data_IF_554353277729
#
_entry.id   IF_554353277729
#
_cell.length_a   1.000
_cell.length_b   1.000
_cell.length_c   1.000
_cell.angle_alpha   90.00
_cell.angle_beta   90.00
_cell.angle_gamma   90.00
#
_symmetry.space_group_name_H-M   'P 1'
#
loop_
_entity.id
_entity.type
_entity.pdbx_description
1 polymer ?
#
# COMPACT_ATOMS: atom_id res chain seq x y z
N UNK A 1 -15.65 -16.23 -8.52
CA UNK A 1 -14.65 -16.63 -8.95
C UNK A 1 -14.78 -15.75 -10.11
N UNK A 2 -13.64 -15.54 -10.60
CA UNK A 2 -12.84 -14.49 -12.06
C UNK A 2 -12.45 -13.09 -11.20
N UNK A 3 -10.77 -13.19 -10.80
CA UNK A 3 -10.33 -12.32 -11.03
C UNK A 3 -8.98 -12.90 -11.64
N UNK A 4 -8.62 -13.16 -10.36
CA UNK A 4 -7.21 -13.83 -10.29
C UNK A 4 -6.58 -14.42 -11.10
N UNK A 5 -7.42 -14.60 -12.21
CA UNK A 5 -7.15 -16.18 -13.21
C UNK A 5 -6.94 -15.93 -14.70
N UNK A 6 -6.15 -14.33 -14.74
CA UNK A 6 -5.92 -13.65 -15.75
C UNK A 6 -4.45 -13.24 -16.19
N UNK A 7 -3.31 -14.25 -15.37
CA UNK A 7 -1.56 -13.47 -15.34
C UNK A 7 -1.24 -14.96 -15.24
N UNK A 8 -1.76 -16.42 -15.65
CA UNK A 8 -0.81 -17.52 -15.52
C UNK A 8 -0.29 -17.65 -17.08
N UNK A 9 1.10 -17.78 -17.09
CA UNK A 9 1.16 -18.74 -18.39
C UNK A 9 1.93 -20.16 -17.75
N UNK A 10 0.84 -20.89 -17.55
CA UNK A 10 1.75 -22.22 -17.17
C UNK A 10 2.73 -22.71 -18.00
N UNK A 11 3.48 -22.51 -18.14
CA UNK A 11 4.86 -23.24 -18.67
C UNK A 11 5.68 -24.30 -18.21
N UNK A 12 4.63 -24.61 -16.99
CA UNK A 12 5.30 -26.50 -16.54
C UNK A 12 5.00 -27.84 -17.52
N UNK A 13 5.88 -27.43 -18.74
CA UNK A 13 5.87 -28.83 -19.43
C UNK A 13 7.01 -29.56 -19.57
N UNK A 14 8.10 -30.66 -19.07
CA UNK A 14 8.89 -31.21 -19.39
C UNK A 14 8.46 -32.12 -20.74
N UNK A 15 8.92 -31.74 -21.74
CA UNK A 15 8.42 -31.96 -23.14
C UNK A 15 8.77 -31.15 -24.16
N UNK A 16 9.17 -31.58 -25.31
CA UNK A 16 9.86 -30.43 -26.38
C UNK A 16 8.49 -29.51 -27.24
N UNK A 17 8.07 -28.47 -26.44
CA UNK A 17 6.94 -27.67 -27.40
C UNK A 17 8.06 -26.30 -27.87
N UNK A 18 8.37 -26.63 -29.07
CA UNK A 18 8.29 -25.12 -29.72
C UNK A 18 7.88 -23.78 -29.54
N UNK A 19 8.10 -23.34 -28.22
CA UNK A 19 7.28 -22.00 -28.36
C UNK A 19 7.77 -20.65 -29.05
N UNK A 20 7.02 -20.16 -29.57
CA UNK A 20 6.98 -18.88 -30.83
C UNK A 20 7.73 -17.83 -29.81
N UNK A 21 8.74 -17.36 -30.22
CA UNK A 21 9.20 -15.99 -29.76
C UNK A 21 8.59 -14.82 -28.50
N UNK A 22 7.55 -14.89 -29.84
CA UNK A 22 6.23 -13.78 -29.04
C UNK A 22 5.81 -14.35 -27.43
N UNK A 23 5.38 -15.81 -27.64
CA UNK A 23 4.90 -16.58 -26.25
C UNK A 23 6.19 -16.46 -25.44
N UNK A 24 7.49 -16.33 -25.73
CA UNK A 24 8.40 -16.24 -24.75
C UNK A 24 8.31 -15.33 -24.66
N UNK A 25 8.53 -13.74 -25.15
CA UNK A 25 9.02 -12.55 -24.55
C UNK A 25 7.19 -12.34 -23.24
N UNK A 26 6.19 -12.68 -24.25
CA UNK A 26 5.45 -12.34 -23.23
C UNK A 26 5.30 -13.22 -21.38
N UNK A 27 5.56 -14.22 -21.44
CA UNK A 27 5.66 -14.77 -20.21
C UNK A 27 7.20 -14.06 -19.81
N UNK A 28 8.09 -13.66 -19.71
CA UNK A 28 8.97 -12.59 -19.52
C UNK A 28 8.60 -11.28 -19.00
N UNK A 29 7.90 -10.97 -19.58
CA UNK A 29 7.09 -9.64 -19.50
C UNK A 29 6.40 -9.57 -18.35
N UNK A 30 5.19 -10.78 -18.26
CA UNK A 30 4.74 -11.15 -16.79
C UNK A 30 5.54 -11.30 -15.66
N UNK A 31 6.68 -12.28 -15.76
CA UNK A 31 7.62 -12.75 -14.45
C UNK A 31 8.13 -11.13 -14.13
N UNK A 32 8.61 -10.26 -15.45
CA UNK A 32 9.27 -9.27 -14.42
C UNK A 32 8.17 -8.01 -14.03
N UNK A 33 7.05 -8.16 -14.10
CA UNK A 33 5.95 -7.35 -13.66
C UNK A 33 5.45 -7.70 -12.87
N UNK A 34 6.09 -9.03 -11.77
CA UNK A 34 5.54 -9.71 -10.39
C UNK A 34 6.81 -9.56 -9.99
N UNK A 35 7.62 -9.74 -10.40
CA UNK A 35 9.16 -9.88 -9.82
C UNK A 35 9.04 -8.24 -9.17
N UNK A 36 8.85 -7.67 -10.25
CA UNK A 36 8.84 -5.76 -9.93
C UNK A 36 7.52 -5.35 -8.47
N UNK A 37 6.53 -5.59 -9.19
CA UNK A 37 5.78 -5.32 -7.76
C UNK A 37 6.14 -6.06 -6.50
N UNK A 38 6.61 -7.67 -5.94
CA UNK A 38 7.52 -7.86 -4.98
C UNK A 38 8.29 -7.02 -4.29
N UNK A 39 9.46 -6.84 -5.53
CA UNK A 39 10.55 -5.61 -5.06
C UNK A 39 9.76 -4.30 -4.55
N UNK A 40 8.50 -3.43 -5.45
CA UNK A 40 7.94 -2.06 -4.56
C UNK A 40 7.10 -2.49 -3.44
N UNK A 41 6.74 -3.83 -3.17
CA UNK A 41 6.28 -3.86 -1.64
C UNK A 41 6.95 -4.12 -0.61
N UNK A 42 8.38 -4.09 -0.88
CA UNK A 42 9.37 -4.56 0.41
C UNK A 42 10.29 -3.38 0.15
N UNK A 43 10.40 -2.52 -0.78
CA UNK A 43 10.92 -1.15 -0.71
C UNK A 43 9.93 -0.63 -0.15
N UNK A 44 8.85 0.17 -0.70
CA UNK A 44 7.66 0.71 0.39
C UNK A 44 7.32 0.41 2.20
N UNK A 45 7.79 -1.07 1.79
CA UNK A 45 7.82 -1.61 3.59
C UNK A 45 8.82 -0.78 4.01
N UNK A 46 10.20 -0.97 3.47
CA UNK A 46 11.32 -0.55 4.22
C UNK A 46 11.13 1.20 4.09
N UNK A 47 10.83 1.98 3.23
CA UNK A 47 10.50 3.24 3.08
C UNK A 47 9.27 3.57 4.25
N UNK A 48 8.35 2.73 5.15
CA UNK A 48 7.45 3.38 5.30
C UNK A 48 8.39 3.03 6.75
N UNK A 49 8.69 2.05 7.43
CA UNK A 49 10.16 2.15 8.39
C UNK A 49 10.53 2.99 8.73
N UNK A 50 11.37 3.16 7.79
CA UNK A 50 11.91 4.69 7.68
C UNK A 50 11.70 5.70 7.96
N UNK A 51 10.43 6.24 7.58
CA UNK A 51 9.23 7.35 7.82
C UNK A 51 9.16 6.94 8.94
N UNK A 52 8.65 5.46 9.74
CA UNK A 52 8.12 5.39 10.81
C UNK A 52 9.06 6.00 12.13
N UNK A 53 10.34 5.88 11.75
CA UNK A 53 11.43 6.16 12.36
C UNK A 53 11.60 7.30 12.92
N UNK A 54 12.08 8.70 11.85
CA UNK A 54 11.67 9.58 12.05
C UNK A 54 10.45 10.46 12.27
N UNK A 55 9.40 10.05 12.31
CA UNK A 55 8.00 10.28 12.71
C UNK A 55 8.32 10.11 14.31
N UNK A 56 9.25 9.65 15.19
CA UNK A 56 9.31 9.41 16.42
C UNK A 56 9.99 10.87 16.93
N UNK A 57 11.18 11.08 16.65
CA UNK A 57 11.67 12.14 16.65
C UNK A 57 11.00 13.58 16.29
N UNK A 58 10.85 13.61 14.88
CA UNK A 58 10.45 14.76 14.21
C UNK A 58 9.08 14.85 14.12
N UNK A 59 7.93 14.35 14.76
CA UNK A 59 6.56 14.25 14.74
C UNK A 59 6.07 14.68 13.40
N UNK A 60 7.17 14.86 12.34
CA UNK A 60 6.52 15.16 11.09
C UNK A 60 6.62 13.81 9.87
N UNK A 61 6.22 14.46 8.98
CA UNK A 61 6.33 13.40 7.93
C UNK A 61 6.83 14.63 6.26
N UNK A 62 7.72 13.88 5.65
CA UNK A 62 8.15 14.92 4.64
C UNK A 62 7.55 14.94 3.25
N UNK A 63 6.10 15.26 3.18
CA UNK A 63 5.19 14.90 2.58
C UNK A 63 5.53 15.62 1.15
N UNK A 64 6.15 17.79 1.21
CA UNK A 64 6.18 18.07 0.30
C UNK A 64 7.73 18.04 -0.28
N UNK A 65 8.75 16.65 0.01
CA UNK A 65 9.97 16.72 -0.58
C UNK A 65 10.22 15.41 -0.55
N UNK A 66 9.15 14.63 -0.11
CA UNK A 66 9.27 13.03 -0.24
C UNK A 66 10.47 12.28 -1.19
N UNK A 67 10.48 12.46 -2.36
CA UNK A 67 11.59 12.47 -3.71
C UNK A 67 12.81 12.86 -2.93
N UNK A 68 13.07 13.82 -2.49
CA UNK A 68 14.18 14.08 -1.82
C UNK A 68 14.59 13.37 -0.51
N UNK A 69 13.74 13.68 0.63
CA UNK A 69 14.53 12.77 1.39
C UNK A 69 14.76 10.61 1.30
N UNK A 70 13.99 10.26 -0.03
CA UNK A 70 14.08 9.25 0.04
C UNK A 70 15.46 9.11 -0.81
N UNK A 71 16.16 10.13 -1.41
CA UNK A 71 17.61 10.19 -2.19
C UNK A 71 18.33 10.11 -0.91
N UNK A 72 18.53 11.10 -0.03
CA UNK A 72 19.06 10.97 1.15
C UNK A 72 19.18 9.94 1.91
N UNK A 73 18.37 9.30 2.47
CA UNK A 73 18.19 8.59 3.78
C UNK A 73 18.04 7.06 3.09
N UNK A 74 17.98 6.57 1.80
CA UNK A 74 17.57 5.01 1.23
C UNK A 74 18.65 4.96 0.44
N UNK A 75 19.83 5.55 0.24
CA UNK A 75 21.29 5.65 -0.41
C UNK A 75 22.14 4.55 0.10
N UNK A 76 22.44 3.66 -0.43
CA UNK A 76 23.67 2.75 0.16
C UNK A 76 24.73 3.32 0.28
N UNK A 77 25.32 3.54 1.42
CA UNK A 77 26.75 3.92 2.58
C UNK A 77 27.47 3.60 1.27
N UNK A 78 27.92 2.46 1.01
CA UNK A 78 28.94 2.20 -0.08
C UNK A 78 28.92 2.95 -1.88
N UNK A 79 28.40 3.97 -1.67
CA UNK A 79 27.76 4.35 -3.09
C UNK A 79 27.68 3.68 -4.25
N UNK A 80 27.33 1.93 -4.16
CA UNK A 80 27.27 1.40 -5.60
C UNK A 80 25.68 1.19 -6.13
N UNK A 81 24.71 2.58 -5.40
CA UNK A 81 23.62 2.69 -5.87
C UNK A 81 23.35 2.55 -7.47
N UNK A 82 23.33 1.57 -8.12
CA UNK A 82 22.51 1.86 -9.90
C UNK A 82 21.11 2.60 -10.04
N UNK A 83 20.38 2.28 -8.94
CA UNK A 83 18.86 2.63 -9.68
C UNK A 83 18.32 4.25 -8.42
N UNK A 84 17.64 5.52 -8.83
CA UNK A 84 17.33 6.31 -8.21
C UNK A 84 16.38 5.53 -7.20
N UNK A 85 16.49 5.82 -6.03
CA UNK A 85 15.62 5.16 -5.03
C UNK A 85 14.33 6.17 -4.51
N UNK A 86 14.14 7.25 -5.26
CA UNK A 86 13.01 7.83 -5.14
C UNK A 86 11.81 7.34 -6.54
N UNK A 87 12.10 6.78 -7.06
CA UNK A 87 11.38 6.16 -8.12
C UNK A 87 11.33 4.60 -7.77
N UNK A 88 10.31 3.80 -8.17
CA UNK A 88 9.86 2.75 -8.21
C UNK A 88 10.90 1.70 -9.27
N UNK A 89 10.51 0.32 -9.22
CA UNK A 89 11.14 -0.23 -10.27
C UNK A 89 10.69 0.04 -11.96
N UNK A 90 9.57 0.95 -11.94
CA UNK A 90 9.42 1.17 -13.39
C UNK A 90 9.58 2.62 -13.82
N UNK A 91 10.25 3.44 -13.04
CA UNK A 91 11.06 4.67 -12.58
C UNK A 91 9.44 5.58 -12.69
N UNK A 92 8.95 5.41 -12.12
CA UNK A 92 7.80 6.44 -11.17
C UNK A 92 8.17 7.15 -9.96
N UNK A 93 8.10 8.43 -9.97
CA UNK A 93 8.32 8.27 -8.59
C UNK A 93 6.93 8.05 -7.31
N UNK A 94 7.82 7.76 -6.13
CA UNK A 94 6.90 7.19 -5.15
C UNK A 94 6.06 8.37 -4.43
N UNK A 95 5.03 7.93 -4.11
CA UNK A 95 4.28 9.17 -3.45
C UNK A 95 3.69 8.91 -1.96
N UNK A 96 3.78 10.06 -0.93
CA UNK A 96 3.54 10.04 0.04
C UNK A 96 2.09 10.51 0.38
N UNK A 97 1.31 9.71 1.23
CA UNK A 97 -0.14 10.45 1.83
C UNK A 97 -0.27 10.09 2.87
N UNK A 98 -1.40 10.79 3.04
CA UNK A 98 -1.57 10.32 5.08
C UNK A 98 -3.45 10.39 5.33
N UNK A 99 -3.24 9.16 5.66
CA UNK A 99 -4.60 8.87 6.42
C UNK A 99 -4.92 9.27 7.49
N UNK A 100 -5.79 10.40 8.09
CA UNK A 100 -5.86 10.83 9.52
C UNK A 100 -6.80 9.76 9.96
N UNK A 101 -8.29 9.19 9.80
CA UNK A 101 -8.91 8.71 9.68
C UNK A 101 -8.23 7.02 10.53
N UNK A 102 -7.20 6.22 9.72
CA UNK A 102 -7.00 5.66 9.94
C UNK A 102 -5.40 5.70 11.12
N UNK A 103 -5.10 6.80 11.94
CA UNK A 103 -3.93 7.26 12.07
C UNK A 103 -2.72 6.83 11.69
N UNK A 104 -2.67 7.30 10.32
CA UNK A 104 -1.18 6.49 9.73
C UNK A 104 -1.05 7.11 8.26
N UNK A 105 -0.20 6.66 7.60
CA UNK A 105 -0.06 7.39 6.28
C UNK A 105 0.40 6.15 5.01
N UNK A 106 0.33 6.67 4.30
CA UNK A 106 0.65 5.53 2.44
C UNK A 106 1.61 6.02 1.70
N UNK A 107 2.41 5.08 1.24
CA UNK A 107 3.62 5.06 0.13
C UNK A 107 3.16 4.54 -0.77
N UNK A 108 2.83 4.84 -1.48
CA UNK A 108 2.47 4.11 -3.04
C UNK A 108 3.12 4.18 -4.49
N UNK A 109 2.66 3.44 -5.16
CA UNK A 109 3.73 3.51 -6.27
C UNK A 109 2.59 3.04 -7.46
N UNK A 110 3.48 3.78 -8.90
CA UNK A 110 1.97 3.71 -10.10
C UNK A 110 2.33 2.22 -10.81
N UNK A 111 2.92 1.37 -10.27
CA UNK A 111 2.99 -0.22 -10.91
C UNK A 111 3.82 -0.14 -12.47
N UNK A 112 3.83 -1.16 -12.97
CA UNK A 112 3.81 -1.35 -14.07
C UNK A 112 3.61 -0.63 -15.62
N UNK A 113 2.40 0.02 -15.61
CA UNK A 113 1.74 0.86 -16.56
C UNK A 113 2.27 2.45 -15.97
N UNK A 114 2.72 2.70 -14.97
CA UNK A 114 3.47 4.06 -14.80
C UNK A 114 2.38 5.16 -14.88
N UNK A 115 0.94 5.04 -14.51
CA UNK A 115 -0.03 5.71 -14.70
C UNK A 115 -1.17 5.52 -13.67
N UNK A 116 -0.64 6.56 -12.27
CA UNK A 116 -1.65 6.54 -11.67
C UNK A 116 -3.13 6.63 -11.62
N UNK A 117 -3.58 5.88 -10.70
CA UNK A 117 -5.16 5.70 -10.67
C UNK A 117 -5.64 4.85 -11.47
N UNK A 118 -4.48 3.50 -11.79
CA UNK A 118 -4.24 2.28 -12.55
C UNK A 118 -5.25 1.10 -11.43
N UNK A 119 -5.35 -0.22 -12.47
CA UNK A 119 -5.70 -1.01 -11.25
C UNK A 119 -4.63 -1.89 -10.81
N UNK A 120 -3.15 -1.21 -11.49
CA UNK A 120 -1.62 -2.01 -10.95
C UNK A 120 -0.93 -1.11 -9.88
N UNK A 121 -1.70 0.39 -9.59
CA UNK A 121 -1.27 1.15 -8.34
C UNK A 121 -1.01 -0.03 -7.31
N UNK A 122 0.06 -0.15 -6.53
CA UNK A 122 0.59 0.05 -5.43
C UNK A 122 0.08 0.89 -4.09
N UNK A 123 -0.26 0.06 -3.22
CA UNK A 123 -0.27 0.99 -2.12
C UNK A 123 0.75 0.33 -0.65
N UNK A 124 1.20 1.00 0.07
CA UNK A 124 1.38 0.48 1.26
C UNK A 124 1.19 1.07 2.64
N UNK A 125 0.26 0.98 3.68
CA UNK A 125 -0.40 1.71 4.48
C UNK A 125 0.78 1.35 5.59
N UNK A 126 0.69 2.34 7.05
CA UNK A 126 1.37 1.94 8.15
C UNK A 126 0.81 2.87 9.24
N UNK A 127 0.25 2.34 9.66
CA UNK A 127 -0.58 3.02 11.11
C UNK A 127 0.57 3.53 12.36
N UNK A 128 0.55 5.02 12.73
CA UNK A 128 1.15 5.18 13.55
C UNK A 128 0.89 4.86 15.27
N UNK A 129 -0.22 4.05 14.72
CA UNK A 129 -1.09 4.02 16.30
C UNK A 129 -0.03 3.59 17.19
N UNK A 130 1.00 2.06 16.78
CA UNK A 130 1.92 1.48 17.84
C UNK A 130 3.18 2.38 18.39
N UNK A 131 3.33 3.08 17.71
CA UNK A 131 4.28 4.09 17.85
C UNK A 131 3.73 5.58 18.79
N UNK A 132 2.83 6.28 18.18
CA UNK A 132 2.74 7.34 18.98
C UNK A 132 1.31 7.47 19.70
N UNK A 133 0.81 5.82 19.66
CA UNK A 133 -1.11 6.17 20.07
C UNK A 133 -1.56 6.51 18.88
N UNK A 134 -3.11 6.94 19.71
CA UNK A 134 -3.73 7.09 18.67
C UNK A 134 -4.40 8.37 17.63
N UNK A 135 -3.32 9.39 17.75
CA UNK A 135 -3.59 10.99 17.50
C UNK A 135 -2.35 11.10 16.64
N UNK A 136 -1.68 10.44 16.35
CA UNK A 136 -0.23 10.16 16.08
C UNK A 136 -0.20 11.67 14.81
N UNK A 137 -1.26 11.51 14.06
CA UNK A 137 -1.42 12.67 12.74
C UNK A 137 -2.31 13.78 12.98
N UNK A 138 -1.49 14.86 13.33
CA UNK A 138 -1.66 16.68 13.25
C UNK A 138 -2.47 17.25 12.37
N UNK A 139 -3.43 17.90 12.93
CA UNK A 139 -4.14 18.80 11.15
C UNK A 139 -3.55 19.39 10.73
N UNK A 140 -2.12 19.77 10.80
CA UNK A 140 -1.14 20.31 9.62
C UNK A 140 -0.61 19.64 8.58
N UNK A 141 -0.17 18.13 9.55
CA UNK A 141 0.06 17.27 8.37
C UNK A 141 -1.02 16.45 7.49
N UNK A 142 -2.14 17.35 7.92
CA UNK A 142 -3.68 16.88 7.58
C UNK A 142 -3.31 17.47 5.59
N UNK A 143 -3.46 18.80 6.53
CA UNK A 143 -4.01 19.81 5.49
C UNK A 143 -2.46 19.59 4.31
N UNK A 144 -0.85 19.48 5.00
CA UNK A 144 0.01 19.74 4.11
C UNK A 144 -0.30 18.30 3.10
N UNK A 145 -0.67 16.91 3.50
CA UNK A 145 -1.11 16.21 2.60
C UNK A 145 -1.91 16.29 1.79
N UNK A 146 -3.08 16.74 1.97
CA UNK A 146 -4.19 17.25 1.24
C UNK A 146 -3.67 17.96 0.21
N UNK A 147 -2.91 19.00 0.43
CA UNK A 147 -2.35 20.28 -0.69
C UNK A 147 -1.65 19.38 -1.31
N UNK A 148 -0.60 18.64 -1.38
CA UNK A 148 0.63 17.83 -1.61
C UNK A 148 -0.40 16.94 -3.14
N UNK A 149 -1.54 16.02 -2.35
CA UNK A 149 -2.23 14.84 -2.60
C UNK A 149 -2.99 16.13 -3.86
N UNK A 150 -3.34 16.83 -3.90
CA UNK A 150 -4.46 18.14 -4.92
C UNK A 150 -3.35 18.69 -6.22
N UNK A 151 -2.18 18.31 -5.63
CA UNK A 151 -0.97 19.00 -6.96
C UNK A 151 -1.02 17.81 -7.93
N UNK A 152 -0.97 16.52 -7.05
CA UNK A 152 -0.55 15.33 -7.62
C UNK A 152 -2.03 14.80 -8.03
N UNK A 153 -2.71 15.40 -8.23
CA UNK A 153 -4.38 14.92 -8.50
C UNK A 153 -4.87 13.73 -7.78
N UNK A 154 -4.59 13.59 -6.73
CA UNK A 154 -4.72 12.35 -6.03
C UNK A 154 -5.94 12.63 -5.37
N UNK A 155 -7.20 11.94 -5.38
CA UNK A 155 -8.32 12.14 -4.13
C UNK A 155 -8.17 11.50 -3.50
N UNK A 156 -8.14 12.40 -1.99
CA UNK A 156 -7.82 11.78 -0.93
C UNK A 156 -9.25 11.53 0.36
N UNK A 157 -9.72 10.74 0.35
CA UNK A 157 -11.08 9.98 1.09
C UNK A 157 -11.68 10.79 2.60
N UNK A 158 -11.33 11.63 2.60
CA UNK A 158 -11.02 13.15 3.84
C UNK A 158 -11.42 14.45 2.98
N UNK A 159 -12.74 14.74 3.13
CA UNK A 159 -12.99 16.35 2.68
C UNK A 159 -14.01 16.98 3.45
N UNK A 160 -13.72 17.17 4.63
CA UNK A 160 -14.75 18.21 5.39
C UNK A 160 -14.74 19.51 5.10
N UNK A 161 -16.09 19.49 4.27
CA UNK A 161 -16.55 20.86 3.40
C UNK A 161 -16.84 21.97 4.03
N UNK A 162 -16.00 22.88 4.45
CA UNK A 162 -16.25 24.52 5.22
C UNK A 162 -17.17 25.02 4.77
N UNK A 163 -18.63 24.51 5.39
CA UNK A 163 -19.56 25.45 5.39
C UNK A 163 -19.57 26.95 6.04
N UNK A 164 -19.36 27.94 5.03
CA UNK A 164 -19.49 29.33 5.49
C UNK A 164 -19.73 30.10 4.62
N UNK A 165 -21.14 30.40 4.24
CA UNK A 165 -21.31 31.77 4.03
C UNK A 165 -22.07 33.04 4.99
N UNK A 166 -21.80 33.86 5.02
CA UNK A 166 -22.36 35.26 4.33
C UNK A 166 -20.99 36.52 4.46
N UNK A 167 -20.96 37.49 3.92
CA UNK A 167 -21.89 38.41 2.92
C UNK A 167 -21.28 39.44 2.22
N UNK A 168 -21.51 39.86 1.00
CA UNK A 168 -21.05 40.73 0.26
C UNK A 168 -21.92 41.20 -1.14
N UNK A 169 -22.72 41.93 -1.42
CA UNK A 169 -23.30 42.84 -2.56
C UNK A 169 -22.21 43.14 -4.08
N UNK A 170 -22.44 42.22 -5.03
CA UNK A 170 -22.46 43.22 -5.73
C UNK A 170 -22.73 42.74 -7.26
N UNK A 171 -23.99 42.77 -8.70
CA UNK A 171 -24.34 42.17 -9.77
C UNK A 171 -24.68 43.58 -10.48
N UNK A 172 -25.31 42.91 -11.89
CA UNK A 172 -24.10 42.29 -12.60
C UNK A 172 -24.65 43.20 -14.43
N UNK A 173 -24.45 42.19 -15.45
CA UNK A 173 -24.34 41.02 -16.19
C UNK A 173 -23.22 41.51 -17.33
N UNK A 174 -22.97 39.82 -18.22
CA UNK A 174 -23.74 39.09 -18.67
C UNK A 174 -23.10 37.78 -19.31
N UNK A 175 -23.71 36.62 -19.85
CA UNK A 175 -24.59 36.85 -20.92
C UNK A 175 -25.08 35.20 -20.93
N UNK A 176 -24.90 34.40 -21.90
CA UNK A 176 -25.34 33.45 -22.87
C UNK A 176 -24.09 32.60 -22.37
N UNK A 177 -24.26 30.81 -21.97
CA UNK A 177 -25.64 30.40 -23.01
C UNK A 177 -26.06 28.74 -21.88
N UNK A 178 -26.82 28.39 -22.28
CA UNK A 178 -27.81 26.78 -22.34
C UNK A 178 -27.16 26.02 -22.91
N UNK A 179 -26.46 25.02 -21.41
CA UNK A 179 -27.41 23.66 -21.98
C UNK A 179 -26.98 22.69 -23.36
N UNK A 180 -26.01 21.49 -22.24
CA UNK A 180 -26.23 20.04 -22.92
C UNK A 180 -26.11 19.19 -21.87
N UNK A 181 -27.10 18.10 -21.37
CA UNK A 181 -26.39 17.52 -20.20
C UNK A 181 -26.55 16.15 -21.47
N UNK A 182 -25.45 15.39 -20.53
CA UNK A 182 -25.32 13.60 -20.89
C UNK A 182 -24.58 13.04 -19.49
N UNK A 183 -25.77 12.42 -19.28
CA UNK A 183 -25.49 11.63 -17.52
C UNK A 183 -24.73 10.86 -17.83
N UNK A 184 -23.35 10.15 -17.52
CA UNK A 184 -22.69 9.21 -17.90
C UNK A 184 -22.82 8.65 -16.28
N UNK A 185 -23.37 7.91 -15.57
CA UNK A 185 -23.80 6.88 -14.69
C UNK A 185 -22.42 6.57 -14.80
N UNK A 186 -21.91 6.27 -13.25
CA UNK A 186 -20.24 5.82 -13.32
C UNK A 186 -20.89 4.58 -12.68
N UNK A 187 -20.00 3.10 -12.68
CA UNK A 187 -20.16 1.80 -12.55
C UNK A 187 -19.82 2.05 -11.38
N UNK A 188 -20.40 1.32 -9.96
CA UNK A 188 -19.97 0.94 -8.59
C UNK A 188 -18.77 0.78 -8.52
N UNK A 189 -17.68 1.43 -8.15
CA UNK A 189 -16.50 1.14 -7.80
C UNK A 189 -16.72 0.18 -6.39
N UNK A 190 -15.34 -0.69 -6.18
CA UNK A 190 -15.37 -1.68 -5.22
C UNK A 190 -15.52 -0.87 -3.66
N UNK A 191 -16.23 -0.84 -3.11
CA UNK A 191 -16.65 -0.58 -1.52
C UNK A 191 -15.08 -0.60 -0.87
N UNK A 192 -15.07 0.08 0.03
CA UNK A 192 -13.65 0.27 1.05
C UNK A 192 -13.79 -1.86 1.75
N UNK A 193 -14.87 -1.89 1.63
CA UNK A 193 -14.97 -3.26 2.71
C UNK A 193 -14.56 -4.13 1.25
N UNK A 194 -15.24 -4.41 0.33
CA UNK A 194 -14.57 -4.99 -0.89
C UNK A 194 -13.64 -5.11 -1.43
N UNK A 195 -12.99 -4.29 -0.74
CA UNK A 195 -10.82 -4.12 -1.15
C UNK A 195 -10.36 -4.79 -0.08
N UNK A 196 -10.94 -4.38 1.72
CA UNK A 196 -10.55 -5.04 2.48
C UNK A 196 -10.68 -6.56 2.53
N UNK A 197 -12.03 -7.00 1.82
CA UNK A 197 -12.25 -8.40 1.49
C UNK A 197 -11.37 -9.59 0.80
N UNK A 198 -10.84 -8.82 -0.19
CA UNK A 198 -9.88 -8.87 -1.45
C UNK A 198 -8.65 -9.27 -0.52
N UNK A 199 -8.09 -8.23 0.03
CA UNK A 199 -6.75 -8.24 0.26
C UNK A 199 -6.85 -9.42 1.66
N UNK A 200 -7.78 -9.41 2.57
CA UNK A 200 -8.25 -10.77 3.57
C UNK A 200 -7.56 -12.22 2.85
N UNK A 201 -8.83 -12.24 1.16
CA UNK A 201 -8.68 -13.21 0.87
C UNK A 201 -7.38 -13.70 -0.05
N UNK A 202 -6.33 -12.98 -0.27
CA UNK A 202 -5.47 -12.69 -1.23
C UNK A 202 -3.93 -13.10 -0.06
N UNK A 203 -4.11 -12.76 1.58
CA UNK A 203 -3.61 -13.18 2.13
C UNK A 203 -3.77 -14.93 2.69
N UNK A 204 -5.14 -15.12 2.82
CA UNK A 204 -5.38 -16.35 2.89
C UNK A 204 -4.70 -17.41 2.04
N UNK A 205 -4.96 -17.16 0.87
CA UNK A 205 -4.11 -18.19 -0.38
C UNK A 205 -3.04 -18.12 -0.43
N UNK A 206 -2.31 -17.09 0.11
CA UNK A 206 -0.67 -17.23 0.12
C UNK A 206 -0.26 -17.78 1.33
N UNK A 207 -0.80 -17.21 2.70
CA UNK A 207 -0.90 -18.07 3.70
C UNK A 207 -0.93 -19.99 3.62
N UNK A 208 -2.26 -20.21 2.78
CA UNK A 208 -2.09 -21.61 2.52
C UNK A 208 -1.34 -22.26 1.74
N UNK A 209 -0.68 -21.39 0.94
CA UNK A 209 0.97 -21.83 -0.32
C UNK A 209 1.99 -22.01 0.59
N UNK A 210 2.09 -21.56 2.40
CA UNK A 210 2.77 -21.64 2.69
C UNK A 210 4.11 -20.10 2.83
N UNK A 211 3.40 -19.25 2.30
CA UNK A 211 4.61 -18.11 2.35
C UNK A 211 4.25 -16.85 3.95
N UNK A 212 5.38 -17.37 4.59
CA UNK A 212 5.57 -16.62 5.42
C UNK A 212 5.23 -14.94 5.83
N UNK A 213 5.37 -14.26 5.04
CA UNK A 213 5.05 -12.71 4.86
C UNK A 213 3.51 -12.77 5.01
N UNK A 214 2.72 -13.36 3.97
CA UNK A 214 1.35 -13.91 4.28
C UNK A 214 0.82 -14.81 5.70
N UNK A 215 1.70 -15.20 6.19
CA UNK A 215 1.21 -16.21 7.35
C UNK A 215 1.73 -14.87 8.34
N UNK A 216 2.75 -13.98 8.54
CA UNK A 216 2.05 -13.08 9.56
C UNK A 216 1.46 -11.99 9.41
N UNK A 217 1.31 -11.38 8.38
CA UNK A 217 -0.22 -10.48 7.62
C UNK A 217 -1.12 -10.66 8.28
N UNK A 218 -1.51 -11.65 7.85
CA UNK A 218 -3.14 -12.62 8.64
C UNK A 218 -3.18 -13.14 9.50
N UNK A 219 -1.99 -13.32 10.38
CA UNK A 219 -1.86 -13.47 12.10
C UNK A 219 -2.10 -12.20 12.61
N UNK A 220 -1.24 -10.99 12.06
CA UNK A 220 -1.93 -9.65 12.59
C UNK A 220 -3.18 -9.13 12.57
N UNK A 221 -4.09 -9.09 11.25
CA UNK A 221 -5.19 -9.12 11.07
C UNK A 221 -6.63 -10.27 12.16
N UNK A 222 -5.59 -11.28 12.22
CA UNK A 222 -6.65 -11.82 13.48
C UNK A 222 -6.58 -11.49 14.92
N UNK A 223 -5.64 -10.79 14.94
CA UNK A 223 -5.06 -10.31 16.44
C UNK A 223 -5.62 -8.57 16.48
N UNK A 224 -5.78 -7.51 15.29
CA UNK A 224 -6.68 -6.34 15.58
C UNK A 224 -7.60 -6.73 14.86
N UNK A 225 -8.32 -7.22 14.52
CA UNK A 225 -9.98 -7.32 14.17
C UNK A 225 -10.11 -6.95 12.89
N UNK A 226 -8.74 -6.64 12.01
CA UNK A 226 -8.66 -5.93 10.59
C UNK A 226 -9.15 -6.72 9.11
N UNK A 227 -10.83 -6.67 9.14
CA UNK A 227 -11.12 -7.80 7.87
C UNK A 227 -11.37 -9.05 8.24
N UNK A 228 -10.87 -9.19 9.58
CA UNK A 228 -11.56 -11.15 10.19
C UNK A 228 -12.28 -10.55 11.47
N UNK A 229 -12.86 -11.82 12.05
CA UNK A 229 -13.26 -11.31 13.00
C UNK A 229 -12.13 -12.23 13.94
N UNK A 230 -11.77 -11.78 15.49
CA UNK A 230 -10.90 -12.18 15.89
C UNK A 230 -10.64 -13.41 16.46
N UNK A 231 -9.30 -14.22 16.01
CA UNK A 231 -9.24 -15.56 16.39
C UNK A 231 -7.15 -15.35 16.81
N UNK A 232 -6.93 -15.55 17.80
CA UNK A 232 -6.26 -15.96 18.74
C UNK A 232 -5.31 -17.17 18.38
N UNK A 233 -5.92 -18.35 18.22
CA UNK A 233 -5.60 -19.87 18.04
C UNK A 233 -4.98 -19.87 16.71
N UNK A 234 -5.88 -19.35 15.60
CA UNK A 234 -5.32 -19.05 14.33
C UNK A 234 -4.32 -18.46 13.95
N UNK A 235 -4.47 -17.12 14.68
CA UNK A 235 -3.25 -16.25 14.76
C UNK A 235 -2.01 -16.62 15.35
N UNK A 236 -1.88 -17.25 16.52
CA UNK A 236 -0.98 -18.37 16.60
C UNK A 236 0.02 -19.24 15.49
N UNK A 237 -0.81 -20.11 15.24
CA UNK A 237 -0.70 -21.09 14.28
C UNK A 237 0.15 -20.25 12.57
N UNK A 238 -0.41 -19.21 12.50
CA UNK A 238 0.27 -18.41 11.73
C UNK A 238 1.54 -17.54 11.89
N UNK A 239 1.52 -17.38 12.95
CA UNK A 239 2.40 -17.07 13.76
C UNK A 239 4.16 -17.68 13.83
N UNK A 240 3.37 -18.92 14.20
CA UNK A 240 4.47 -20.64 14.08
C UNK A 240 5.09 -20.89 12.43
N UNK A 241 3.86 -20.51 11.77
CA UNK A 241 4.15 -20.77 10.31
C UNK A 241 5.27 -19.90 9.83
N UNK A 242 4.68 -18.42 10.08
CA UNK A 242 5.49 -17.47 9.68
C UNK A 242 7.39 -17.68 10.46
N UNK A 243 7.34 -17.51 11.41
CA UNK A 243 8.19 -17.97 12.46
C UNK A 243 9.08 -19.11 11.77
N UNK A 244 8.86 -20.53 10.87
CA UNK A 244 9.15 -21.86 10.55
C UNK A 244 9.50 -21.11 8.95
N UNK A 245 9.04 -20.87 8.10
CA UNK A 245 8.58 -20.86 6.81
C UNK A 245 9.52 -19.05 6.66
N UNK A 246 9.96 -18.21 7.38
CA UNK A 246 10.83 -17.14 7.16
C UNK A 246 11.77 -16.98 6.36
N UNK A 247 11.87 -16.15 5.33
CA UNK A 247 12.86 -15.85 4.14
C UNK A 247 14.33 -14.78 5.00
N UNK A 248 13.76 -14.06 5.61
CA UNK A 248 14.72 -13.32 6.42
C UNK A 248 14.39 -13.51 8.28
N UNK A 249 15.82 -12.82 8.67
CA UNK A 249 16.09 -12.78 10.39
C UNK A 249 14.92 -11.49 10.79
N UNK A 250 15.00 -11.01 10.15
CA UNK A 250 13.98 -9.70 10.21
C UNK A 250 12.58 -10.40 10.27
N UNK A 251 12.42 -11.24 9.13
CA UNK A 251 10.56 -11.53 9.51
C UNK A 251 11.10 -12.58 10.16
N UNK A 252 11.48 -13.82 10.65
CA UNK A 252 11.08 -14.54 11.64
C UNK A 252 11.19 -13.74 13.36
N UNK A 253 11.82 -13.06 13.58
CA UNK A 253 12.40 -11.90 14.94
C UNK A 253 10.99 -11.64 14.93
N UNK A 254 10.39 -10.61 14.18
CA UNK A 254 9.34 -10.27 13.83
C UNK A 254 7.85 -11.05 14.38
N UNK A 255 7.76 -12.26 13.70
CA UNK A 255 6.87 -13.50 13.97
C UNK A 255 6.87 -13.78 15.48
N UNK A 256 8.09 -13.92 15.75
CA UNK A 256 8.77 -14.57 16.86
C UNK A 256 7.91 -13.96 18.24
N UNK A 257 8.36 -12.70 17.91
CA UNK A 257 8.08 -11.29 18.97
C UNK A 257 6.38 -11.17 19.23
N UNK A 258 5.51 -11.15 18.17
CA UNK A 258 4.00 -11.51 17.97
C UNK A 258 4.03 -12.57 18.75
N UNK A 259 4.35 -13.91 18.31
CA UNK A 259 4.13 -15.22 18.78
C UNK A 259 4.34 -15.04 20.51
N UNK A 260 5.43 -14.75 21.13
CA UNK A 260 5.88 -14.67 22.34
C UNK A 260 4.56 -13.59 23.15
N UNK A 261 4.46 -12.52 22.68
CA UNK A 261 3.42 -11.55 23.01
C UNK A 261 1.90 -12.18 22.51
N UNK A 262 1.93 -13.08 22.11
CA UNK A 262 0.26 -13.55 22.09
C UNK A 262 0.38 -14.65 22.96
N UNK A 263 1.14 -15.39 23.21
CA UNK A 263 0.93 -16.23 24.09
C UNK A 263 1.12 -15.99 25.89
N UNK A 264 1.61 -14.89 26.30
CA UNK A 264 1.74 -14.27 27.14
C UNK A 264 0.57 -13.66 27.31
N UNK A 265 -0.71 -13.32 26.00
CA UNK A 265 -1.57 -13.22 26.26
C UNK A 265 -2.90 -14.17 26.46
N UNK A 266 -2.58 -15.30 25.68
CA UNK A 266 -3.06 -16.19 26.01
C UNK A 266 -3.18 -17.23 27.44
N UNK A 267 -1.89 -16.95 27.80
CA UNK A 267 -1.30 -17.78 29.18
C UNK A 267 -1.93 -17.14 30.40
N UNK A 268 -2.76 -16.11 30.20
CA UNK A 268 -3.09 -14.79 31.49
C UNK A 268 -5.09 -15.13 31.73
#
# INVERSE_FOLDING_TARGET
>A
MNALLKILPLAAAAGVVVLNEDALKKSLAVVDKVRGAATSGVEMQGIAEALARDFVEDKDLPIENFGGWLKENLRQKDGRETRDKSKDPWGTEYRLTVDAPKNGFSVLSAGPDTTWKSEDDLNYFYSLTGIEGKNAIGPELVRRAQLQASKQGISTAASPSPSSSPTAKSAPPASSSKKSATASTPKPGLTAEQKLNNVIESRIKRAAAGEAQASFDLAVNYITEDGVAKDYVEAKRLLEQAVKNASTETLRERAQTHLDNLNKVLNK
#
